data_IF_284314374416
#
_entry.id   IF_284314374416
#
_cell.length_a   1.000
_cell.length_b   1.000
_cell.length_c   1.000
_cell.angle_alpha   90.00
_cell.angle_beta   90.00
_cell.angle_gamma   90.00
#
_symmetry.space_group_name_H-M   'P 1'
#
loop_
_entity.id
_entity.type
_entity.pdbx_description
1 polymer ?
#
# COMPACT_ATOMS: atom_id res chain seq x y z
N UNK A 1 -1.16 47.35 53.94
CA UNK A 1 -0.66 46.23 54.78
C UNK A 1 0.38 45.19 54.68
N UNK A 2 1.19 45.10 55.85
CA UNK A 2 2.59 43.88 55.91
C UNK A 2 1.94 42.61 55.18
N UNK A 3 2.91 42.05 54.18
CA UNK A 3 3.91 40.64 54.31
C UNK A 3 5.15 40.75 53.38
N UNK A 4 6.45 40.99 53.62
CA UNK A 4 6.95 40.28 52.99
C UNK A 4 7.14 38.89 53.23
N UNK A 5 7.65 37.93 53.06
CA UNK A 5 8.17 36.66 53.53
C UNK A 5 9.10 35.98 53.02
N UNK A 6 10.28 35.64 53.21
CA UNK A 6 11.33 35.60 52.59
C UNK A 6 11.39 33.53 52.45
N UNK A 7 12.44 33.48 51.61
CA UNK A 7 13.32 32.17 51.56
C UNK A 7 12.54 30.88 51.59
N UNK A 8 13.11 29.79 51.06
CA UNK A 8 14.28 29.23 50.84
C UNK A 8 14.95 28.34 49.77
N UNK A 9 16.13 28.69 49.61
CA UNK A 9 16.78 27.40 48.58
C UNK A 9 17.75 26.67 49.65
N UNK A 10 17.37 25.09 49.42
CA UNK A 10 18.70 24.55 50.06
C UNK A 10 18.06 23.06 49.00
N UNK A 11 20.00 22.91 48.97
CA UNK A 11 20.22 21.66 47.92
C UNK A 11 20.62 20.53 48.25
N UNK A 12 20.42 19.64 47.40
CA UNK A 12 20.76 18.17 47.49
C UNK A 12 21.58 17.93 48.95
N UNK A 13 21.01 16.61 49.08
CA UNK A 13 22.75 15.62 49.94
C UNK A 13 22.42 13.83 49.56
N UNK A 14 23.20 13.75 48.62
CA UNK A 14 23.23 12.19 48.53
C UNK A 14 24.18 11.72 49.26
N UNK A 15 24.47 10.50 49.49
CA UNK A 15 23.64 8.99 49.21
C UNK A 15 23.74 8.13 50.16
N UNK A 16 22.64 7.23 50.63
CA UNK A 16 23.11 5.61 51.09
C UNK A 16 22.17 4.79 50.59
N UNK A 17 23.01 3.87 49.69
CA UNK A 17 22.81 2.36 48.99
C UNK A 17 21.96 1.31 49.46
N UNK A 18 20.51 1.07 49.21
CA UNK A 18 20.27 -0.55 49.29
C UNK A 18 20.56 -1.23 47.77
N UNK A 19 20.78 -1.97 48.25
CA UNK A 19 21.39 -3.09 47.08
C UNK A 19 20.23 -3.86 46.45
N UNK A 20 19.55 -3.67 45.14
CA UNK A 20 18.49 -4.71 44.61
C UNK A 20 19.08 -4.90 43.30
N UNK A 21 19.13 -5.97 43.07
CA UNK A 21 19.69 -7.59 42.15
C UNK A 21 18.44 -7.30 41.46
N UNK A 22 18.26 -7.32 40.10
CA UNK A 22 17.21 -7.71 38.91
C UNK A 22 17.62 -7.91 37.48
N UNK A 23 18.17 -8.76 37.24
CA UNK A 23 17.93 -9.20 36.41
C UNK A 23 17.29 -9.33 35.01
N UNK A 24 18.16 -9.78 33.82
CA UNK A 24 18.44 -9.09 32.95
C UNK A 24 16.95 -8.80 32.14
N UNK A 25 16.58 -7.88 31.09
CA UNK A 25 16.09 -7.34 29.90
C UNK A 25 16.64 -7.65 28.70
N UNK A 26 16.82 -8.49 27.76
CA UNK A 26 17.25 -8.77 26.25
C UNK A 26 16.70 -8.11 25.87
N UNK A 27 17.03 -6.85 25.17
CA UNK A 27 16.33 -6.03 24.40
C UNK A 27 16.44 -6.55 22.88
N UNK A 28 16.46 -7.75 22.52
CA UNK A 28 16.25 -8.08 21.22
C UNK A 28 15.08 -7.39 20.58
N UNK A 29 15.20 -6.52 19.81
CA UNK A 29 14.45 -5.95 19.05
C UNK A 29 15.70 -5.49 17.74
N UNK A 30 16.02 -6.72 17.21
CA UNK A 30 16.18 -6.85 15.65
C UNK A 30 14.68 -7.00 15.04
N UNK A 31 14.26 -6.16 14.92
CA UNK A 31 13.02 -6.12 13.96
C UNK A 31 13.43 -6.50 12.70
N UNK A 32 12.42 -7.66 11.75
CA UNK A 32 13.15 -8.18 10.51
C UNK A 32 12.78 -7.18 9.87
N UNK A 33 13.84 -6.40 9.66
CA UNK A 33 12.91 -5.32 8.28
C UNK A 33 13.35 -5.89 7.04
N UNK A 34 12.35 -6.86 6.68
CA UNK A 34 12.21 -6.99 5.51
C UNK A 34 12.32 -6.14 4.56
N UNK A 35 13.12 -6.56 3.74
CA UNK A 35 13.83 -5.68 2.38
C UNK A 35 12.42 -5.60 2.24
N UNK A 36 12.03 -4.08 1.75
CA UNK A 36 11.19 -3.11 1.58
C UNK A 36 11.49 -3.64 0.02
N UNK A 37 11.40 -4.53 -0.77
CA UNK A 37 11.12 -4.46 -2.57
C UNK A 37 11.03 -3.03 -2.77
N UNK A 38 11.37 -2.43 -3.32
CA UNK A 38 11.00 -0.96 -3.88
C UNK A 38 9.45 -1.14 -4.98
N UNK A 39 8.66 -1.72 -4.75
CA UNK A 39 7.49 -2.65 -5.79
C UNK A 39 7.57 -1.20 -6.37
N UNK A 40 7.05 -1.16 -7.92
CA UNK A 40 6.73 0.14 -8.72
C UNK A 40 5.42 -0.17 -9.27
N UNK A 41 4.65 0.38 -7.58
CA UNK A 41 3.12 1.08 -7.73
C UNK A 41 2.81 2.20 -7.93
N UNK A 42 2.21 1.73 -9.18
CA UNK A 42 1.83 2.96 -10.23
C UNK A 42 0.34 3.26 -9.66
N UNK A 43 -0.25 4.52 -9.29
CA UNK A 43 -1.49 5.07 -8.90
C UNK A 43 -2.38 5.11 -10.24
N UNK A 44 -3.35 4.28 -10.64
CA UNK A 44 -3.86 4.57 -12.20
C UNK A 44 -5.23 4.91 -12.29
N UNK A 45 -5.91 4.87 -11.02
CA UNK A 45 -7.53 5.37 -10.64
C UNK A 45 -7.55 6.28 -9.24
N UNK A 46 -8.38 7.00 -9.41
CA UNK A 46 -9.48 6.95 -7.98
C UNK A 46 -10.58 7.49 -7.96
N UNK A 47 -11.22 7.14 -7.05
CA UNK A 47 -12.86 7.11 -6.80
C UNK A 47 -12.93 7.91 -5.82
N UNK A 48 -13.01 9.77 -6.13
CA UNK A 48 -12.94 10.36 -5.44
C UNK A 48 -14.13 10.62 -4.86
N UNK A 49 -15.29 9.59 -4.90
CA UNK A 49 -16.48 9.47 -4.20
C UNK A 49 -16.22 8.45 -2.80
N UNK A 50 -15.24 7.62 -2.88
CA UNK A 50 -14.87 6.65 -1.76
C UNK A 50 -13.52 7.24 -1.19
N UNK A 51 -12.62 7.83 -1.78
CA UNK A 51 -11.63 8.00 -1.52
C UNK A 51 -10.58 6.95 -1.77
N UNK A 52 -11.04 6.29 -2.79
CA UNK A 52 -10.42 4.73 -2.99
C UNK A 52 -9.72 4.98 -4.57
N UNK A 53 -7.97 4.86 -3.74
CA UNK A 53 -6.90 5.03 -5.13
C UNK A 53 -6.18 3.96 -5.26
N UNK A 54 -6.55 3.70 -6.42
CA UNK A 54 -6.16 2.14 -7.29
C UNK A 54 -4.82 2.28 -7.81
N UNK A 55 -3.70 1.11 -7.64
CA UNK A 55 -2.50 1.03 -7.75
C UNK A 55 -2.26 -0.25 -8.50
N UNK A 56 -1.40 -0.28 -9.29
CA UNK A 56 -0.68 -1.75 -10.51
C UNK A 56 0.93 -1.59 -10.05
N UNK A 57 0.68 -3.21 -9.86
CA UNK A 57 2.60 -3.24 -9.85
C UNK A 57 2.79 -3.72 -10.89
N UNK A 58 3.62 -3.05 -11.80
CA UNK A 58 4.42 -3.03 -13.17
C UNK A 58 5.51 -4.03 -13.02
N UNK A 59 6.32 -4.13 -11.83
CA UNK A 59 7.32 -5.36 -12.03
C UNK A 59 6.90 -6.95 -11.97
N UNK A 60 5.89 -6.93 -11.46
CA UNK A 60 5.25 -8.60 -11.71
C UNK A 60 4.38 -8.86 -13.27
N UNK A 61 4.23 -8.10 -13.57
CA UNK A 61 3.19 -8.29 -15.10
C UNK A 61 4.14 -9.03 -15.83
N UNK A 62 3.06 -9.84 -16.75
CA UNK A 62 3.15 -10.72 -17.29
C UNK A 62 2.44 -10.94 -18.49
N UNK A 63 3.10 -10.42 -19.90
CA UNK A 63 1.80 -10.52 -21.36
C UNK A 63 1.60 -11.91 -21.84
N UNK A 64 0.48 -11.96 -22.26
CA UNK A 64 0.40 -13.45 -23.28
C UNK A 64 -0.77 -13.34 -24.27
N UNK A 65 -0.97 -14.27 -25.32
CA UNK A 65 -1.45 -13.84 -26.37
C UNK A 65 -2.62 -15.34 -26.22
N UNK A 66 -3.86 -15.02 -26.37
CA UNK A 66 -5.05 -15.82 -26.59
C UNK A 66 -4.84 -16.52 -28.02
N UNK A 67 -5.60 -17.69 -28.13
CA UNK A 67 -5.84 -18.65 -29.22
C UNK A 67 -6.52 -17.68 -30.10
N UNK A 68 -7.20 -16.83 -29.96
CA UNK A 68 -7.62 -15.12 -31.18
C UNK A 68 -6.64 -14.58 -31.28
N UNK A 69 -5.64 -14.57 -30.74
CA UNK A 69 -4.65 -13.48 -31.17
C UNK A 69 -4.35 -12.34 -30.21
N UNK A 70 -5.83 -12.45 -28.83
CA UNK A 70 -5.48 -11.30 -28.66
C UNK A 70 -4.48 -11.06 -27.63
N UNK A 71 -4.18 -9.88 -27.33
CA UNK A 71 -2.62 -9.30 -26.16
C UNK A 71 -3.42 -8.99 -24.62
N UNK A 72 -3.25 -10.43 -23.88
CA UNK A 72 -3.43 -9.99 -22.64
C UNK A 72 -2.72 -9.95 -21.43
N UNK A 73 -2.31 -8.92 -20.32
CA UNK A 73 -1.78 -8.94 -19.65
C UNK A 73 -2.27 -9.05 -18.04
N UNK A 74 -1.33 -10.06 -17.28
CA UNK A 74 -1.87 -10.14 -16.14
C UNK A 74 -1.11 -8.89 -15.04
N UNK A 75 -1.59 -8.54 -14.29
CA UNK A 75 -0.70 -7.75 -13.16
C UNK A 75 -1.22 -8.29 -11.49
N UNK A 76 -0.60 -7.65 -11.06
CA UNK A 76 -1.27 -7.34 -9.37
C UNK A 76 -1.73 -5.68 -9.61
N UNK A 77 -2.77 -5.68 -9.11
CA UNK A 77 -3.58 -4.89 -8.42
C UNK A 77 -4.02 -4.18 -7.14
N UNK A 78 -4.00 -3.04 -6.21
CA UNK A 78 -4.17 -3.09 -4.93
C UNK A 78 -4.84 -1.65 -4.83
N UNK A 79 -5.57 -1.61 -3.66
CA UNK A 79 -5.51 -0.20 -3.03
C UNK A 79 -4.89 0.63 -2.08
N UNK A 80 -4.40 2.17 -2.09
CA UNK A 80 -3.48 2.52 -1.05
C UNK A 80 -4.11 2.22 0.18
N UNK A 81 -3.23 1.24 0.35
CA UNK A 81 -3.81 1.20 2.55
C UNK A 81 -4.08 -0.75 2.42
N UNK A 82 -4.45 -1.59 1.38
CA UNK A 82 -4.46 -2.45 1.43
C UNK A 82 -2.61 -3.23 1.21
N UNK A 83 -2.28 -4.17 2.58
CA UNK A 83 -1.25 -4.71 2.62
C UNK A 83 -1.57 -5.77 1.13
N UNK A 84 -2.61 -6.23 0.96
CA UNK A 84 -2.62 -6.94 -0.41
C UNK A 84 -2.42 -7.09 -2.08
N UNK A 85 -2.36 -7.90 -2.51
CA UNK A 85 -2.13 -7.68 -3.96
C UNK A 85 -3.42 -8.48 -4.85
N UNK A 86 -3.98 -8.35 -5.54
CA UNK A 86 -5.06 -9.25 -6.13
C UNK A 86 -4.85 -9.36 -7.75
N UNK A 87 -5.16 -10.45 -7.86
CA UNK A 87 -5.03 -10.56 -9.14
C UNK A 87 -6.09 -10.20 -10.32
N UNK A 88 -5.42 -9.25 -11.39
CA UNK A 88 -6.23 -8.89 -12.34
C UNK A 88 -5.67 -9.09 -13.84
N UNK A 89 -6.47 -8.98 -14.86
CA UNK A 89 -5.85 -9.34 -16.73
C UNK A 89 -6.73 -8.31 -16.97
N UNK A 90 -6.29 -7.46 -17.96
CA UNK A 90 -6.41 -6.54 -19.35
C UNK A 90 -6.41 -7.13 -20.26
N UNK A 91 -7.17 -6.89 -21.45
CA UNK A 91 -7.17 -7.08 -22.63
C UNK A 91 -6.92 -5.75 -23.51
N UNK A 92 -5.55 -6.31 -24.13
CA UNK A 92 -5.01 -4.59 -24.73
C UNK A 92 -5.33 -4.14 -25.78
N UNK A 93 -6.78 -4.90 -26.42
CA UNK A 93 -7.92 -4.54 -27.64
C UNK A 93 -8.44 -5.05 -27.02
N UNK A 94 -10.08 -4.57 -26.64
CA UNK A 94 -10.00 -3.14 -26.35
C UNK A 94 -10.18 -2.89 -25.55
N UNK A 95 -9.08 -2.40 -24.63
CA UNK A 95 -8.65 -2.03 -23.28
C UNK A 95 -10.02 -2.45 -22.16
N UNK A 96 -9.99 -3.82 -21.82
CA UNK A 96 -11.13 -4.16 -21.07
C UNK A 96 -10.28 -4.86 -20.34
N UNK A 97 -11.06 -5.63 -18.92
CA UNK A 97 -10.97 -5.71 -17.63
C UNK A 97 -11.71 -6.90 -16.49
N UNK A 98 -10.60 -7.84 -16.22
CA UNK A 98 -11.49 -8.66 -15.20
C UNK A 98 -10.41 -8.66 -14.16
N UNK A 99 -11.15 -8.37 -12.64
CA UNK A 99 -10.42 -8.60 -11.61
C UNK A 99 -11.77 -9.37 -10.48
N UNK A 100 -11.38 -10.40 -9.82
CA UNK A 100 -12.30 -11.34 -9.55
C UNK A 100 -12.14 -10.13 -7.51
N UNK A 101 -11.60 -10.05 -7.25
CA UNK A 101 -11.68 -9.49 -6.20
C UNK A 101 -12.20 -8.07 -6.25
N UNK A 102 -12.47 -7.37 -7.30
CA UNK A 102 -13.02 -5.95 -7.24
C UNK A 102 -14.17 -5.93 -8.34
N UNK A 103 -14.99 -6.91 -8.45
CA UNK A 103 -16.00 -7.36 -9.10
C UNK A 103 -15.85 -6.92 -10.56
N UNK A 104 -15.15 -6.93 -11.11
CA UNK A 104 -14.85 -6.66 -12.27
C UNK A 104 -14.68 -8.14 -13.38
N UNK A 105 -15.92 -7.73 -14.00
CA UNK A 105 -15.72 -9.04 -15.27
C UNK A 105 -15.71 -8.34 -16.89
N UNK A 106 -15.22 -9.09 -17.73
CA UNK A 106 -14.90 -8.56 -18.78
C UNK A 106 -16.28 -8.38 -19.53
N UNK A 107 -16.25 -6.92 -20.50
CA UNK A 107 -17.89 -6.46 -20.99
C UNK A 107 -18.50 -7.66 -21.66
N UNK A 108 -19.98 -8.10 -21.62
CA UNK A 108 -20.49 -8.99 -22.42
C UNK A 108 -20.33 -9.32 -24.00
N UNK A 109 -20.02 -7.95 -24.57
CA UNK A 109 -20.14 -7.57 -26.35
C UNK A 109 -18.49 -7.85 -26.75
N UNK A 110 -17.27 -8.29 -25.60
CA UNK A 110 -15.84 -8.16 -26.03
C UNK A 110 -15.38 -6.74 -26.23
N UNK A 111 -16.15 -5.53 -25.73
CA UNK A 111 -16.22 -4.71 -25.33
C UNK A 111 -15.00 -4.07 -24.80
N UNK A 112 -14.55 -2.35 -24.55
CA UNK A 112 -14.09 -2.46 -23.49
C UNK A 112 -14.06 -1.11 -22.66
N UNK A 113 -13.45 -0.97 -21.29
CA UNK A 113 -14.02 -0.11 -20.00
C UNK A 113 -13.65 1.50 -20.90
N UNK A 114 -14.66 2.42 -21.07
CA UNK A 114 -14.39 3.67 -21.68
C UNK A 114 -13.15 4.43 -21.00
N UNK A 115 -12.74 5.37 -21.31
CA UNK A 115 -11.44 6.06 -20.70
C UNK A 115 -12.77 7.17 -19.73
N UNK A 116 -11.27 7.43 -18.71
CA UNK A 116 -12.20 8.01 -17.72
C UNK A 116 -12.66 6.75 -16.40
N UNK A 117 -13.04 5.83 -16.66
CA UNK A 117 -13.78 4.86 -16.12
C UNK A 117 -12.31 4.47 -15.64
N UNK A 118 -12.80 4.09 -14.30
CA UNK A 118 -11.30 3.02 -13.15
C UNK A 118 -11.58 2.09 -13.81
N UNK A 119 -11.75 0.89 -14.52
CA UNK A 119 -11.83 -0.19 -14.82
C UNK A 119 -11.14 0.34 -16.48
N UNK A 120 -10.92 0.99 -17.30
CA UNK A 120 -11.06 1.61 -18.66
C UNK A 120 -8.89 1.83 -18.28
N UNK A 121 -9.01 3.27 -17.09
CA UNK A 121 -7.63 3.83 -17.24
C UNK A 121 -6.76 2.64 -15.92
N UNK A 122 -6.99 1.40 -15.51
CA UNK A 122 -6.44 0.68 -15.06
C UNK A 122 -5.75 -0.40 -16.26
N UNK A 123 -6.99 -0.79 -17.00
CA UNK A 123 -6.48 -1.93 -18.28
C UNK A 123 -5.58 -1.13 -18.97
N UNK A 124 -5.72 0.22 -19.47
CA UNK A 124 -5.24 1.27 -20.03
C UNK A 124 -3.45 1.44 -19.54
N UNK A 125 -3.30 1.32 -18.67
CA UNK A 125 -1.97 1.52 -17.67
C UNK A 125 -1.32 0.02 -17.77
N UNK A 126 -2.01 -1.08 -17.26
CA UNK A 126 -1.49 -2.09 -17.32
C UNK A 126 -1.31 -2.48 -18.67
N UNK A 127 -2.08 -2.12 -19.63
CA UNK A 127 -0.99 -2.64 -21.16
C UNK A 127 0.04 -1.71 -21.97
N UNK A 128 0.09 -0.13 -21.30
CA UNK A 128 0.88 0.65 -21.56
C UNK A 128 2.33 -0.05 -21.02
N UNK A 129 3.49 0.30 -22.30
CA UNK A 129 4.54 -0.37 -21.55
C UNK A 129 6.07 1.28 -21.67
#
# INVERSE_FOLDING_TARGET
>A
MLKHKLVEKTELKMIKHSVITSLFVASSILGIAGTASAENLVTVAVNESEGIIYQIDLDNRSEYKTNSGWRHVKFWLSTKGDPRKHAAIAACAPYDLQSPYYEWDWLPNGGGYPEGTIAGNIARAACNN
#
